data_IF_449367260031
#
_entry.id   IF_449367260031
#
_cell.length_a   1.000
_cell.length_b   1.000
_cell.length_c   1.000
_cell.angle_alpha   90.00
_cell.angle_beta   90.00
_cell.angle_gamma   90.00
#
_symmetry.space_group_name_H-M   'P 1'
#
loop_
_entity.id
_entity.type
_entity.pdbx_description
1 polymer ?
#
# COMPACT_ATOMS: atom_id res chain seq x y z
N UNK A 1 -15.24 -82.68 15.22
CA UNK A 1 -14.54 -82.75 16.25
C UNK A 1 -13.65 -81.82 16.75
N UNK A 2 -12.90 -80.33 17.03
CA UNK A 2 -11.52 -79.81 17.63
C UNK A 2 -10.82 -79.21 16.27
N UNK A 3 -10.22 -78.17 16.56
CA UNK A 3 -10.62 -76.77 17.19
C UNK A 3 -9.12 -76.29 16.90
N UNK A 4 -8.99 -74.62 16.46
CA UNK A 4 -7.83 -74.06 16.46
C UNK A 4 -7.13 -73.82 14.96
N UNK A 5 -6.42 -72.72 14.84
CA UNK A 5 -6.39 -71.33 15.14
C UNK A 5 -5.48 -70.45 13.64
N UNK A 6 -6.00 -69.59 13.20
CA UNK A 6 -5.08 -68.83 12.50
C UNK A 6 -3.29 -68.65 12.11
N UNK A 7 -2.96 -68.32 10.94
CA UNK A 7 -2.07 -67.09 11.11
C UNK A 7 -1.22 -66.81 9.86
N UNK A 8 -0.72 -66.42 8.88
CA UNK A 8 0.63 -65.98 7.99
C UNK A 8 -0.20 -64.58 7.29
N UNK A 9 0.50 -63.17 7.87
CA UNK A 9 1.96 -62.58 8.27
C UNK A 9 2.65 -62.59 6.61
N UNK A 10 2.68 -61.39 6.11
CA UNK A 10 3.67 -60.07 6.43
C UNK A 10 3.44 -58.78 5.80
N UNK A 11 3.78 -57.72 5.78
CA UNK A 11 5.14 -56.97 6.28
C UNK A 11 5.04 -56.24 6.85
N UNK A 12 5.79 -56.10 8.02
CA UNK A 12 7.04 -55.34 8.14
C UNK A 12 7.39 -54.06 7.44
N UNK A 13 7.59 -52.86 7.54
CA UNK A 13 8.66 -52.28 8.69
C UNK A 13 8.20 -51.11 8.47
N UNK A 14 8.80 -49.62 10.07
CA UNK A 14 9.77 -49.74 10.90
C UNK A 14 9.48 -48.70 12.12
N UNK A 15 10.19 -49.15 13.12
CA UNK A 15 9.91 -48.18 14.75
C UNK A 15 11.09 -46.98 14.49
N UNK A 16 11.08 -46.24 14.76
CA UNK A 16 10.70 -45.54 16.33
C UNK A 16 10.95 -44.26 16.31
N UNK A 17 10.43 -42.78 17.01
CA UNK A 17 10.75 -42.12 18.09
C UNK A 17 9.34 -40.71 18.51
N UNK A 18 8.86 -41.51 19.10
CA UNK A 18 8.22 -40.63 20.83
C UNK A 18 8.94 -40.15 21.60
N UNK A 19 8.93 -38.98 22.06
CA UNK A 19 9.24 -38.03 22.68
C UNK A 19 8.33 -37.01 22.97
N UNK A 20 6.95 -37.00 23.28
CA UNK A 20 7.15 -36.56 24.96
C UNK A 20 6.48 -35.29 24.51
N UNK A 21 5.01 -35.32 25.03
CA UNK A 21 4.03 -34.11 25.48
C UNK A 21 4.90 -33.55 26.89
N UNK A 22 5.05 -32.37 26.34
CA UNK A 22 5.47 -31.02 27.07
C UNK A 22 4.24 -30.21 26.92
N UNK A 23 3.12 -30.01 27.53
CA UNK A 23 2.17 -29.03 27.69
C UNK A 23 2.99 -27.46 27.71
N UNK A 24 2.66 -26.74 27.18
CA UNK A 24 1.81 -25.33 27.67
C UNK A 24 2.86 -24.45 27.55
N UNK A 25 3.13 -23.42 26.90
CA UNK A 25 3.48 -22.25 26.96
C UNK A 25 3.38 -21.58 25.62
N UNK A 26 1.90 -21.83 24.90
CA UNK A 26 1.44 -21.01 23.47
C UNK A 26 0.81 -19.75 24.43
N UNK A 27 1.27 -18.39 24.28
CA UNK A 27 1.32 -17.60 24.16
C UNK A 27 -0.36 -17.05 23.98
N UNK A 28 -1.16 -16.58 25.07
CA UNK A 28 -2.52 -16.37 24.64
C UNK A 28 -2.84 -14.97 24.04
N UNK A 29 -2.17 -14.73 23.15
CA UNK A 29 -2.64 -13.90 22.36
C UNK A 29 -2.89 -13.77 21.05
N UNK A 30 -2.89 -15.17 20.10
CA UNK A 30 -3.19 -15.84 19.56
C UNK A 30 -5.06 -15.73 19.23
N UNK A 31 -5.77 -15.08 19.38
CA UNK A 31 -7.08 -15.01 19.36
C UNK A 31 -7.43 -14.86 17.79
N UNK A 32 -8.37 -16.38 17.45
CA UNK A 32 -9.55 -16.29 16.72
C UNK A 32 -9.44 -15.40 15.50
N UNK A 33 -8.44 -14.56 14.82
CA UNK A 33 -8.71 -13.82 13.84
C UNK A 33 -8.62 -14.46 12.44
N UNK A 34 -9.61 -15.70 12.51
CA UNK A 34 -10.01 -16.54 11.31
C UNK A 34 -10.30 -15.97 9.85
N UNK A 35 -10.64 -14.69 9.55
CA UNK A 35 -11.41 -14.17 8.59
C UNK A 35 -10.47 -12.97 8.52
N UNK A 36 -10.46 -12.47 6.83
CA UNK A 36 -10.07 -11.29 6.44
C UNK A 36 -10.89 -10.17 7.01
N UNK A 37 -12.13 -10.71 6.85
CA UNK A 37 -13.05 -9.04 7.93
C UNK A 37 -12.27 -8.85 9.25
N UNK A 38 -11.89 -9.98 10.11
CA UNK A 38 -11.31 -9.37 11.32
C UNK A 38 -9.98 -8.87 11.49
N UNK A 39 -9.23 -9.34 10.44
CA UNK A 39 -7.88 -8.87 10.11
C UNK A 39 -8.40 -7.01 9.63
N UNK A 40 -8.68 -6.77 8.60
CA UNK A 40 -9.09 -5.57 8.00
C UNK A 40 -9.48 -4.97 9.12
N UNK A 41 -10.09 -5.19 10.13
CA UNK A 41 -11.22 -4.43 11.41
C UNK A 41 -9.89 -3.85 12.20
N UNK A 42 -9.27 -5.15 12.62
CA UNK A 42 -7.97 -4.79 13.50
C UNK A 42 -6.84 -3.99 13.00
N UNK A 43 -6.63 -4.06 11.61
CA UNK A 43 -5.69 -3.08 11.10
C UNK A 43 -6.43 -1.43 10.86
N UNK A 44 -7.72 -1.47 10.28
CA UNK A 44 -8.48 0.24 10.32
C UNK A 44 -8.45 0.37 11.63
N UNK A 45 -8.67 0.02 13.16
CA UNK A 45 -8.55 0.46 14.34
C UNK A 45 -7.10 0.88 14.77
N UNK A 46 -5.95 0.03 14.18
CA UNK A 46 -4.36 0.83 14.28
C UNK A 46 -4.14 1.82 13.78
N UNK A 47 -5.06 2.38 12.76
CA UNK A 47 -4.64 2.89 11.81
C UNK A 47 -4.73 4.85 12.23
N UNK A 48 -3.49 5.17 12.35
CA UNK A 48 -3.22 6.35 12.78
C UNK A 48 -3.73 7.88 12.06
N UNK A 49 -5.39 7.84 12.94
CA UNK A 49 -6.43 8.88 12.00
C UNK A 49 -5.90 10.68 12.67
N UNK A 50 -4.89 10.34 13.40
CA UNK A 50 -4.45 11.92 14.00
C UNK A 50 -3.13 12.73 12.97
N UNK A 51 -2.04 11.44 12.45
CA UNK A 51 -1.34 11.94 11.51
C UNK A 51 -2.05 12.43 10.12
N UNK A 52 -3.00 12.29 10.09
CA UNK A 52 -3.56 12.30 8.31
C UNK A 52 -5.05 13.80 9.05
N UNK A 53 -5.23 14.31 10.25
CA UNK A 53 -6.26 14.98 10.43
C UNK A 53 -7.60 15.02 10.10
N UNK A 54 -7.64 13.67 10.49
CA UNK A 54 -8.56 12.90 9.88
C UNK A 54 -9.58 13.05 8.57
N UNK A 55 -8.64 13.96 7.52
CA UNK A 55 -8.84 13.38 5.77
C UNK A 55 -8.70 12.25 5.29
N UNK A 56 -8.48 11.40 6.24
CA UNK A 56 -8.63 10.47 5.41
C UNK A 56 -9.30 9.18 5.98
N UNK A 57 -10.21 8.55 5.30
CA UNK A 57 -10.62 6.76 5.63
C UNK A 57 -9.69 6.17 6.46
N UNK A 58 -10.25 5.17 7.08
CA UNK A 58 -8.87 4.27 7.76
C UNK A 58 -8.87 3.65 6.52
N UNK A 59 -7.19 3.06 6.81
CA UNK A 59 -7.46 2.00 5.09
C UNK A 59 -6.50 0.92 5.87
N UNK A 60 -6.41 -0.06 5.50
CA UNK A 60 -5.73 -1.48 5.76
C UNK A 60 -5.24 -1.95 4.19
N UNK A 61 -3.90 -2.14 4.26
CA UNK A 61 -2.96 -2.65 3.63
C UNK A 61 -3.33 -3.79 3.11
N UNK A 62 -3.66 -4.15 1.50
CA UNK A 62 -3.91 -5.91 1.37
C UNK A 62 -2.37 -6.61 1.88
N UNK A 63 -1.23 -6.25 1.47
CA UNK A 63 0.03 -6.53 2.08
C UNK A 63 0.17 -6.95 3.76
N UNK A 64 -0.37 -6.15 4.49
CA UNK A 64 -0.63 -6.18 5.95
C UNK A 64 -1.71 -7.60 6.09
N UNK A 65 -3.14 -7.36 5.35
CA UNK A 65 -4.34 -8.39 5.48
C UNK A 65 -3.09 -9.87 5.45
N UNK A 66 -2.38 -10.04 4.47
CA UNK A 66 -1.60 -10.93 3.65
C UNK A 66 -0.52 -11.75 4.96
N UNK A 67 -0.54 -10.53 5.77
CA UNK A 67 1.00 -10.76 6.90
C UNK A 67 0.04 -11.66 7.99
N UNK A 68 -1.31 -11.41 8.12
CA UNK A 68 -2.08 -11.84 9.25
C UNK A 68 -2.14 -13.15 9.02
N UNK A 69 -2.96 -13.27 7.92
CA UNK A 69 -3.74 -14.54 7.16
C UNK A 69 -2.81 -15.18 6.60
N UNK A 70 -2.48 -16.92 7.16
CA UNK A 70 -1.11 -17.66 6.96
C UNK A 70 -1.81 -18.25 5.22
N UNK A 71 -2.95 -18.10 4.77
CA UNK A 71 -3.02 -18.77 3.59
C UNK A 71 -3.71 -16.80 2.55
N UNK A 72 -2.79 -16.86 1.45
CA UNK A 72 -3.16 -15.98 0.64
C UNK A 72 -4.41 -16.46 -0.05
N UNK A 73 -5.12 -17.71 -0.55
CA UNK A 73 -5.65 -17.69 -1.36
C UNK A 73 -6.88 -17.85 -1.08
N UNK A 74 -7.48 -18.36 0.65
CA UNK A 74 -8.34 -18.06 1.00
C UNK A 74 -8.60 -16.59 1.63
N UNK A 75 -7.54 -15.46 2.02
CA UNK A 75 -7.43 -14.38 2.16
C UNK A 75 -8.31 -13.34 0.56
N UNK A 76 -7.67 -13.61 -0.10
CA UNK A 76 -8.02 -13.22 -1.49
C UNK A 76 -9.84 -13.37 -1.81
N UNK A 77 -10.17 -15.17 -1.91
CA UNK A 77 -11.79 -15.44 -1.77
C UNK A 77 -12.02 -14.72 -0.65
N UNK A 78 -12.22 -14.63 0.52
CA UNK A 78 -12.90 -13.55 1.71
C UNK A 78 -12.75 -12.18 1.17
N UNK A 79 -11.87 -11.72 1.07
CA UNK A 79 -11.76 -10.11 0.41
C UNK A 79 -12.47 -10.03 -0.39
N UNK A 80 -12.55 -10.94 -1.59
CA UNK A 80 -13.65 -10.97 -2.73
C UNK A 80 -15.19 -11.04 -2.25
N UNK A 81 -15.31 -11.81 -1.28
CA UNK A 81 -16.94 -12.35 -0.60
C UNK A 81 -17.17 -10.60 0.00
N UNK A 82 -16.29 -10.13 0.28
CA UNK A 82 -16.43 -8.86 0.98
C UNK A 82 -16.87 -8.03 0.38
N UNK A 83 -15.79 -7.98 -0.58
CA UNK A 83 -15.94 -6.68 -1.91
C UNK A 83 -17.43 -6.69 -2.66
N UNK A 84 -17.77 -8.39 -2.99
CA UNK A 84 -19.16 -8.66 -3.66
C UNK A 84 -20.28 -8.34 -2.63
N UNK A 85 -20.44 -8.42 -1.41
CA UNK A 85 -21.49 -7.84 -1.01
C UNK A 85 -21.14 -6.32 -0.27
N UNK A 86 -20.71 -5.44 -0.64
CA UNK A 86 -20.21 -3.92 -0.21
C UNK A 86 -20.40 -3.52 0.69
N UNK A 87 -19.15 -4.80 1.86
CA UNK A 87 -18.80 -4.02 2.97
C UNK A 87 -17.42 -3.43 2.52
N UNK A 88 -16.23 -3.72 2.00
CA UNK A 88 -15.21 -3.06 1.53
C UNK A 88 -15.05 -2.49 0.37
N UNK A 89 -14.08 -1.83 -0.05
CA UNK A 89 -13.47 -1.22 -0.97
C UNK A 89 -12.53 -1.31 -0.82
N UNK A 90 -11.40 -1.56 -2.23
CA UNK A 90 -10.19 -2.14 -2.60
C UNK A 90 -9.71 -0.31 -3.24
N UNK A 91 -8.99 0.59 -2.90
CA UNK A 91 -8.48 1.80 -3.48
C UNK A 91 -7.07 1.51 -3.59
N UNK A 92 -6.96 1.85 -5.05
CA UNK A 92 -5.56 2.48 -5.33
C UNK A 92 -4.86 3.78 -4.58
N UNK A 93 -3.60 3.27 -4.22
CA UNK A 93 -2.91 4.51 -2.91
C UNK A 93 -2.09 5.13 -3.41
N UNK A 94 -1.65 4.48 -4.94
CA UNK A 94 -0.76 5.64 -5.99
C UNK A 94 0.73 5.79 -5.63
N UNK A 95 1.12 4.62 -4.90
CA UNK A 95 2.51 4.59 -4.91
C UNK A 95 3.07 3.63 -5.65
N UNK A 96 2.67 2.55 -5.81
CA UNK A 96 3.38 0.93 -6.63
C UNK A 96 2.13 0.60 -7.04
N UNK A 97 1.98 -0.29 -8.20
CA UNK A 97 1.07 -0.90 -8.90
C UNK A 97 0.27 -1.62 -7.77
N UNK A 98 1.32 -2.26 -6.73
CA UNK A 98 0.37 -3.29 -5.91
C UNK A 98 0.27 -2.75 -4.41
N UNK A 99 0.06 -1.34 -4.49
CA UNK A 99 -0.41 -0.28 -3.35
C UNK A 99 -1.56 -0.43 -3.30
N UNK A 100 -2.61 -1.42 -2.98
CA UNK A 100 -3.50 -1.57 -2.58
C UNK A 100 -4.29 -1.32 -0.92
N UNK A 101 -4.79 -0.61 -1.03
CA UNK A 101 -5.59 0.10 0.37
C UNK A 101 -7.00 -0.56 0.36
N UNK A 102 -7.50 -1.23 1.43
CA UNK A 102 -8.76 -1.54 1.72
C UNK A 102 -9.91 -0.62 2.43
N UNK A 103 -10.43 -0.48 2.80
CA UNK A 103 -11.56 0.29 3.54
C UNK A 103 -12.53 -0.31 3.68
N UNK A 104 -13.67 0.38 4.65
CA UNK A 104 -15.56 -0.33 4.84
C UNK A 104 -15.22 0.79 4.14
N UNK A 105 -16.82 0.43 3.38
CA UNK A 105 -17.36 1.66 2.68
C UNK A 105 -18.14 2.28 3.29
N UNK A 106 -18.61 2.26 4.42
CA UNK A 106 -19.41 3.58 4.90
C UNK A 106 -18.42 4.43 5.66
N UNK A 107 -17.70 4.17 5.60
CA UNK A 107 -16.13 4.84 6.47
C UNK A 107 -15.33 5.74 4.98
N UNK A 108 -15.40 5.09 3.92
CA UNK A 108 -15.25 5.75 2.49
C UNK A 108 -16.52 6.89 2.32
N UNK A 109 -17.09 6.41 2.28
CA UNK A 109 -18.57 7.14 1.59
C UNK A 109 -18.78 8.30 2.59
N UNK A 110 -18.31 8.22 3.67
CA UNK A 110 -18.85 9.35 4.81
C UNK A 110 -17.61 10.65 4.90
N UNK A 111 -16.51 9.92 4.31
CA UNK A 111 -15.32 10.44 4.09
C UNK A 111 -14.58 11.18 3.29
N UNK A 112 -15.41 10.84 2.13
CA UNK A 112 -15.39 10.89 0.73
C UNK A 112 -16.74 12.34 0.31
N UNK A 113 -17.61 12.28 1.13
CA UNK A 113 -18.64 13.11 1.03
C UNK A 113 -17.96 14.51 1.80
N UNK A 114 -17.78 14.39 3.20
CA UNK A 114 -16.93 15.87 4.04
C UNK A 114 -15.39 16.03 3.08
N UNK A 115 -14.75 15.42 2.73
CA UNK A 115 -13.89 16.32 1.57
C UNK A 115 -14.19 16.78 0.52
N UNK A 116 -15.28 16.80 -0.33
CA UNK A 116 -16.13 17.04 -1.26
C UNK A 116 -16.90 18.42 -0.66
N UNK A 117 -17.13 18.46 0.41
CA UNK A 117 -18.19 18.84 0.71
C UNK A 117 -18.06 20.59 0.56
N UNK A 118 -18.84 21.70 -0.04
CA UNK A 118 -18.66 22.87 -0.61
C UNK A 118 -17.75 23.23 -1.54
N UNK A 119 -17.55 22.22 -2.46
CA UNK A 119 -16.51 21.80 -3.85
C UNK A 119 -17.21 21.76 -4.89
N UNK A 120 -16.92 22.49 -6.23
CA UNK A 120 -17.68 22.46 -7.57
C UNK A 120 -18.06 21.16 -7.85
N UNK A 121 -17.42 20.24 -7.67
CA UNK A 121 -17.06 19.02 -8.01
C UNK A 121 -17.90 17.88 -7.38
N UNK A 122 -18.89 18.47 -6.09
CA UNK A 122 -19.70 17.82 -4.98
C UNK A 122 -20.59 16.93 -5.43
N UNK A 123 -21.52 17.50 -6.94
CA UNK A 123 -22.56 17.22 -6.99
C UNK A 123 -22.06 15.75 -8.02
N UNK A 124 -20.87 15.65 -8.60
CA UNK A 124 -20.22 14.63 -9.59
C UNK A 124 -19.86 13.17 -8.38
N UNK A 125 -19.38 13.84 -7.22
CA UNK A 125 -18.72 12.85 -6.34
C UNK A 125 -20.42 12.18 -5.71
N UNK A 126 -21.26 12.93 -5.71
CA UNK A 126 -21.78 12.40 -4.91
C UNK A 126 -23.37 11.65 -5.85
N UNK A 127 -23.10 12.11 -6.98
CA UNK A 127 -23.47 11.05 -8.33
C UNK A 127 -23.03 9.56 -8.05
N UNK A 128 -21.65 10.10 -8.25
CA UNK A 128 -20.70 8.45 -8.11
C UNK A 128 -20.77 7.76 -6.83
N UNK A 129 -20.78 8.47 -5.96
CA UNK A 129 -21.42 7.36 -4.55
C UNK A 129 -23.02 6.63 -4.19
N UNK A 130 -23.69 7.08 -4.90
CA UNK A 130 -25.26 7.09 -5.16
C UNK A 130 -25.25 5.92 -6.50
N UNK A 131 -24.16 6.35 -7.51
CA UNK A 131 -24.66 5.32 -8.68
C UNK A 131 -23.67 3.94 -8.72
N UNK A 132 -22.09 4.39 -8.50
CA UNK A 132 -21.40 3.27 -8.73
C UNK A 132 -21.17 2.65 -7.84
N UNK A 133 -20.91 2.85 -6.43
CA UNK A 133 -20.33 2.68 -5.34
C UNK A 133 -21.76 1.39 -5.04
N UNK A 134 -23.01 1.43 -5.01
CA UNK A 134 -24.16 0.07 -5.05
C UNK A 134 -23.88 -0.80 -6.37
N UNK A 135 -23.50 -0.38 -6.89
CA UNK A 135 -23.76 -1.07 -8.47
C UNK A 135 -22.68 -1.96 -8.89
N UNK A 136 -21.00 -1.63 -8.24
CA UNK A 136 -20.02 -2.55 -8.11
C UNK A 136 -18.98 -2.55 -7.30
N UNK A 137 -18.00 -2.98 -6.85
CA UNK A 137 -17.24 -2.92 -6.19
C UNK A 137 -15.66 -2.81 -6.87
N UNK A 138 -15.94 -2.20 -8.03
CA UNK A 138 -14.83 -2.76 -8.84
C UNK A 138 -13.58 -1.71 -8.44
N UNK A 139 -12.36 -2.12 -8.92
CA UNK A 139 -10.68 -1.21 -8.14
C UNK A 139 -10.92 -0.33 -9.45
N UNK A 140 -11.02 -0.78 -11.06
CA UNK A 140 -10.90 -0.02 -12.08
C UNK A 140 -12.32 0.60 -12.95
N UNK A 141 -12.07 1.47 -13.33
CA UNK A 141 -13.62 2.11 -14.33
C UNK A 141 -12.99 2.22 -15.67
N UNK A 142 -13.95 1.85 -16.73
CA UNK A 142 -13.39 1.94 -17.99
C UNK A 142 -14.33 3.22 -18.57
N UNK A 143 -13.74 3.80 -19.37
CA UNK A 143 -14.85 4.94 -20.11
C UNK A 143 -15.95 4.47 -20.63
N UNK A 144 -16.33 3.33 -21.13
CA UNK A 144 -17.68 2.84 -21.48
C UNK A 144 -18.71 2.83 -20.28
N UNK A 145 -18.17 2.05 -19.33
CA UNK A 145 -18.48 2.14 -18.25
C UNK A 145 -19.15 3.04 -17.46
N UNK A 146 -17.77 4.12 -17.42
CA UNK A 146 -18.53 5.53 -16.75
C UNK A 146 -19.69 6.14 -17.75
N UNK A 147 -19.28 6.18 -18.64
CA UNK A 147 -20.51 6.99 -19.66
C UNK A 147 -21.63 6.33 -20.29
N UNK A 148 -21.92 4.63 -20.61
CA UNK A 148 -22.99 4.06 -21.02
C UNK A 148 -23.37 3.70 -20.00
N UNK A 149 -22.75 2.77 -19.04
CA UNK A 149 -23.68 2.30 -18.11
C UNK A 149 -24.21 3.52 -16.87
N UNK A 150 -22.90 4.26 -16.41
CA UNK A 150 -23.66 5.33 -15.18
C UNK A 150 -24.18 6.43 -16.03
N UNK A 151 -23.61 6.62 -17.24
CA UNK A 151 -24.18 8.17 -17.53
C UNK A 151 -23.19 9.58 -17.09
N UNK A 152 -22.09 9.32 -16.79
CA UNK A 152 -21.35 10.12 -16.37
C UNK A 152 -20.75 10.80 -17.87
N UNK A 153 -20.51 12.20 -17.52
CA UNK A 153 -19.89 12.71 -18.69
C UNK A 153 -18.48 13.47 -18.59
N UNK A 154 -17.80 13.24 -19.71
CA UNK A 154 -15.95 14.12 -19.35
C UNK A 154 -15.85 14.54 -18.53
N UNK A 155 -16.41 16.28 -18.60
CA UNK A 155 -16.37 16.78 -17.37
C UNK A 155 -16.15 16.61 -15.98
N UNK A 156 -17.71 15.45 -15.90
CA UNK A 156 -18.07 15.12 -14.16
C UNK A 156 -17.10 14.07 -14.30
N UNK A 157 -16.45 13.20 -15.25
CA UNK A 157 -15.40 11.97 -14.89
C UNK A 157 -13.92 13.19 -14.37
N UNK A 158 -13.77 14.21 -15.63
CA UNK A 158 -12.46 14.88 -15.05
C UNK A 158 -12.48 15.59 -13.51
N UNK A 159 -13.91 15.74 -13.14
CA UNK A 159 -14.15 16.54 -11.72
C UNK A 159 -13.93 15.10 -10.50
N UNK A 160 -14.23 14.02 -11.21
CA UNK A 160 -14.04 12.86 -10.22
C UNK A 160 -12.00 12.20 -10.01
N UNK A 161 -11.75 12.89 -10.69
CA UNK A 161 -10.12 12.87 -11.24
C UNK A 161 -9.92 14.03 -10.19
N UNK A 162 -10.27 15.21 -10.23
CA UNK A 162 -9.64 16.34 -9.98
C UNK A 162 -10.11 16.29 -8.17
N UNK A 163 -11.09 15.50 -8.00
CA UNK A 163 -11.48 15.67 -6.37
C UNK A 163 -10.62 14.29 -5.74
N UNK A 164 -9.97 13.67 -6.99
CA UNK A 164 -9.01 12.49 -5.72
C UNK A 164 -9.82 11.37 -5.98
N UNK A 165 -11.16 11.46 -6.26
CA UNK A 165 -12.07 9.54 -5.56
C UNK A 165 -11.70 9.09 -6.85
N UNK A 166 -11.11 9.26 -8.02
CA UNK A 166 -10.58 8.79 -9.39
C UNK A 166 -9.13 8.86 -9.46
N UNK A 167 -8.22 8.04 -10.06
CA UNK A 167 -6.81 8.47 -10.27
C UNK A 167 -6.70 8.17 -11.62
N UNK A 168 -5.86 8.10 -12.75
CA UNK A 168 -5.58 7.88 -14.26
C UNK A 168 -4.85 6.65 -13.82
N UNK A 169 -5.06 5.65 -14.80
CA UNK A 169 -4.63 4.37 -14.99
C UNK A 169 -4.14 4.33 -16.47
N UNK A 170 -4.95 4.34 -17.52
CA UNK A 170 -4.76 4.35 -18.82
C UNK A 170 -5.74 5.14 -19.62
N UNK A 171 -5.25 5.98 -20.79
CA UNK A 171 -6.46 6.47 -21.74
C UNK A 171 -7.62 5.68 -21.49
N UNK A 172 -8.50 6.54 -20.98
CA UNK A 172 -10.26 6.06 -20.72
C UNK A 172 -10.50 4.73 -19.28
N UNK A 173 -9.16 4.57 -18.89
CA UNK A 173 -9.59 3.99 -17.05
C UNK A 173 -8.90 4.41 -16.00
N UNK A 174 -9.61 4.24 -15.29
CA UNK A 174 -9.54 5.17 -13.73
C UNK A 174 -9.61 3.43 -12.38
N UNK A 175 -8.75 4.22 -11.61
CA UNK A 175 -8.46 3.30 -10.41
C UNK A 175 -9.33 4.07 -9.28
N UNK A 176 -10.17 3.65 -8.64
CA UNK A 176 -10.74 3.73 -7.44
C UNK A 176 -9.54 4.29 -6.36
N UNK A 177 -9.85 5.42 -6.25
CA UNK A 177 -8.77 6.58 -5.29
C UNK A 177 -9.38 6.89 -3.60
N UNK A 178 -8.92 7.71 -3.19
CA UNK A 178 -9.59 8.12 -2.06
C UNK A 178 -8.41 9.80 -1.79
N UNK A 179 -9.49 10.77 -2.10
CA UNK A 179 -9.33 12.25 -1.67
C UNK A 179 -8.16 12.38 -0.54
N UNK A 180 -7.04 12.83 -0.81
CA UNK A 180 -5.91 13.19 0.20
C UNK A 180 -4.81 12.01 0.14
N UNK A 181 -4.93 11.05 -0.35
CA UNK A 181 -4.35 9.63 -0.64
C UNK A 181 -2.76 9.92 -0.87
N UNK A 182 -2.84 11.21 -1.62
CA UNK A 182 -1.23 11.44 -1.68
C UNK A 182 -0.49 12.15 -0.20
N UNK A 183 -1.21 11.87 0.80
CA UNK A 183 -0.68 12.73 2.25
C UNK A 183 -0.36 11.45 2.97
N UNK A 184 -0.94 10.32 2.52
CA UNK A 184 -0.78 8.69 3.30
C UNK A 184 0.53 8.05 2.54
N UNK A 185 1.04 8.82 1.44
CA UNK A 185 1.87 8.06 0.78
C UNK A 185 3.27 8.82 1.54
N UNK A 186 2.93 9.73 1.59
CA UNK A 186 4.61 11.20 1.80
C UNK A 186 4.45 10.30 3.72
N UNK A 187 3.55 10.40 4.35
CA UNK A 187 3.89 9.27 5.61
C UNK A 187 4.51 8.18 5.54
N UNK A 188 3.82 7.07 5.05
CA UNK A 188 4.52 5.47 4.59
C UNK A 188 5.61 5.63 4.33
N UNK A 189 5.86 6.11 3.28
CA UNK A 189 6.98 6.13 3.01
C UNK A 189 8.37 6.87 3.60
N UNK A 190 8.27 7.94 4.61
CA UNK A 190 8.57 8.30 5.60
C UNK A 190 9.04 7.09 6.78
N UNK A 191 8.05 6.53 7.41
CA UNK A 191 8.37 5.25 8.11
C UNK A 191 8.07 3.69 7.60
N UNK A 192 8.47 3.50 6.77
CA UNK A 192 9.26 2.66 5.60
C UNK A 192 10.51 2.48 5.68
N UNK A 193 11.29 3.74 5.83
CA UNK A 193 12.07 3.92 5.96
C UNK A 193 13.28 4.24 7.07
N UNK A 194 12.87 3.37 7.82
CA UNK A 194 14.41 2.83 8.75
C UNK A 194 15.18 1.43 8.53
N UNK A 195 16.63 1.82 8.27
CA UNK A 195 17.39 0.30 8.10
C UNK A 195 17.68 0.78 6.42
N UNK A 196 17.85 1.53 5.72
CA UNK A 196 18.89 1.38 5.25
C UNK A 196 20.14 2.77 5.65
N UNK A 197 20.99 2.36 6.68
CA UNK A 197 22.10 3.03 7.16
C UNK A 197 22.85 2.83 5.84
N UNK A 198 23.08 4.09 5.32
CA UNK A 198 23.83 4.52 4.07
C UNK A 198 25.03 3.87 4.48
N UNK A 199 25.88 2.72 4.25
CA UNK A 199 26.97 2.04 4.17
C UNK A 199 27.92 2.61 3.32
N UNK A 200 28.46 4.02 4.29
CA UNK A 200 29.34 4.89 3.61
C UNK A 200 30.77 4.10 3.67
N UNK A 201 30.67 3.13 2.81
CA UNK A 201 31.96 2.35 2.39
C UNK A 201 32.56 3.75 1.04
N UNK A 202 32.61 4.83 1.54
CA UNK A 202 33.46 5.60 0.75
C UNK A 202 34.08 6.54 1.62
N UNK A 203 35.13 6.22 2.70
CA UNK A 203 35.97 6.66 3.45
C UNK A 203 37.27 7.32 2.15
N UNK A 204 37.16 8.43 1.45
CA UNK A 204 38.24 9.54 1.21
C UNK A 204 38.99 9.85 2.12
N UNK A 205 40.15 8.89 2.81
CA UNK A 205 41.25 9.82 3.14
C UNK A 205 41.40 11.09 2.81
N UNK A 206 40.97 12.15 3.03
CA UNK A 206 41.73 14.00 3.07
C UNK A 206 42.35 13.88 3.72
N UNK A 207 44.07 13.71 3.79
CA UNK A 207 44.84 13.94 4.65
C UNK A 207 46.34 14.59 3.34
N UNK A 208 46.40 15.38 3.40
CA UNK A 208 47.46 16.10 3.15
C UNK A 208 47.49 17.81 2.74
N UNK A 209 47.60 18.47 3.93
CA UNK A 209 47.98 19.78 4.07
C UNK A 209 49.22 19.71 4.08
N UNK A 210 50.35 20.19 3.11
CA UNK A 210 51.62 20.63 3.35
C UNK A 210 51.84 21.55 2.27
N UNK A 211 52.02 23.08 3.02
CA UNK A 211 53.58 24.51 2.33
C UNK A 211 52.52 24.91 1.48
N UNK A 212 51.77 26.00 1.79
CA UNK A 212 52.21 27.23 1.71
C UNK A 212 53.54 28.01 1.73
N UNK A 213 54.75 28.79 0.91
CA UNK A 213 55.75 29.89 1.60
C UNK A 213 55.51 30.46 0.66
N UNK A 214 55.68 31.77 0.25
CA UNK A 214 56.32 32.52 -0.46
C UNK A 214 57.58 32.89 0.44
N UNK A 215 58.67 33.60 0.07
CA UNK A 215 58.64 34.74 -1.08
C UNK A 215 59.60 35.10 -1.82
N UNK A 216 59.42 36.41 -2.98
CA UNK A 216 60.13 37.04 -3.47
C UNK A 216 61.60 36.72 -4.10
N UNK A 217 61.50 37.54 -5.30
CA UNK A 217 62.58 38.24 -6.01
C UNK A 217 63.31 37.79 -7.37
N UNK A 218 63.42 39.31 -7.87
CA UNK A 218 64.38 39.72 -9.41
C UNK A 218 63.61 38.72 -10.64
N UNK A 219 63.90 39.52 -11.81
CA UNK A 219 64.96 40.91 -12.11
C UNK A 219 63.88 41.09 -13.47
N UNK A 220 64.33 42.40 -13.72
CA UNK A 220 64.62 43.28 -14.65
C UNK A 220 63.89 43.00 -15.96
N UNK A 221 63.45 43.65 -17.01
CA UNK A 221 62.84 43.61 -18.56
C UNK A 221 63.79 44.03 -19.14
N UNK A 222 63.72 44.64 -20.39
CA UNK A 222 62.58 45.89 -20.66
C UNK A 222 61.63 45.70 -22.46
N UNK A 223 61.38 46.15 -22.80
CA UNK A 223 60.80 47.77 -24.03
C UNK A 223 60.11 46.50 -25.13
N UNK A 224 58.32 47.97 -25.21
CA UNK A 224 57.82 48.55 -25.49
C UNK A 224 58.20 47.94 -27.44
N UNK A 225 57.11 47.92 -28.32
CA UNK A 225 56.89 48.92 -29.20
C UNK A 225 55.41 49.16 -29.29
N UNK A 226 54.91 49.90 -29.34
CA UNK A 226 53.40 50.25 -29.84
C UNK A 226 53.84 50.88 -31.68
N UNK A 227 52.93 50.23 -32.56
CA UNK A 227 52.77 51.12 -34.00
C UNK A 227 51.26 50.55 -34.23
N UNK A 228 49.93 51.07 -35.13
CA UNK A 228 49.56 52.17 -35.16
C UNK A 228 49.34 52.09 -36.69
N UNK A 229 48.11 52.32 -36.94
CA UNK A 229 47.95 52.23 -38.30
C UNK A 229 45.97 51.72 -38.33
#
# INVERSE_FOLDING_TARGET
MSRKRHRLVSETFGLKRRREREDGEVDPLRGESGSARAAVAELVRLFPRGLFEDALPPIALRSQVYSLLPDRTVADRQLKELQEQGEIRVVQLGFDLDAHGIIFTEDYRTKVLKACDGRPFAGAVQKFLASVLPACGDLSFQQDQMTKTFGFKDPEITQLVNAGVLTVRDAGSWWLAVPGAGKFIKYFVKVSLPLLEPSSACQRPEDSARHCTSPQSGEEGPRRAAYGG
#
